data_IF_052420750536
#
_entry.id   IF_052420750536
#
_cell.length_a   1.000
_cell.length_b   1.000
_cell.length_c   1.000
_cell.angle_alpha   90.00
_cell.angle_beta   90.00
_cell.angle_gamma   90.00
#
_symmetry.space_group_name_H-M   'P 1'
#
loop_
_entity.id
_entity.type
_entity.pdbx_description
1 polymer ?
#
# COMPACT_ATOMS: atom_id res chain seq x y z
N UNK A 1 -18.20 40.50 32.04
CA UNK A 1 -18.57 39.68 31.19
C UNK A 1 -18.36 39.45 30.00
N UNK A 2 -17.75 40.23 29.19
CA UNK A 2 -17.45 39.50 27.87
C UNK A 2 -15.91 38.37 28.08
N UNK A 3 -15.39 38.21 29.08
CA UNK A 3 -14.09 37.77 29.28
C UNK A 3 -14.82 36.30 29.66
N UNK A 4 -15.58 36.36 30.40
CA UNK A 4 -16.69 34.94 30.27
C UNK A 4 -17.32 34.44 29.32
N UNK A 5 -17.85 35.10 28.50
CA UNK A 5 -18.48 35.08 27.40
C UNK A 5 -17.46 34.17 26.37
N UNK A 6 -16.18 34.50 26.76
CA UNK A 6 -15.11 34.03 25.71
C UNK A 6 -14.24 33.31 26.12
N UNK A 7 -14.19 32.73 27.36
CA UNK A 7 -14.09 31.38 28.19
C UNK A 7 -14.83 30.41 27.79
N UNK A 8 -15.99 30.55 28.21
CA UNK A 8 -17.06 29.57 27.51
C UNK A 8 -17.32 29.31 25.88
N UNK A 9 -16.97 30.38 25.21
CA UNK A 9 -16.86 30.05 24.14
C UNK A 9 -15.44 28.83 23.72
N UNK A 10 -14.56 29.33 24.41
CA UNK A 10 -13.20 28.48 23.74
C UNK A 10 -13.61 27.12 24.10
N UNK A 11 -14.26 26.71 25.17
CA UNK A 11 -14.37 25.44 25.95
C UNK A 11 -15.34 24.73 25.05
N UNK A 12 -16.77 25.51 24.43
CA UNK A 12 -17.11 24.82 24.12
C UNK A 12 -16.87 24.29 22.50
N UNK A 13 -16.10 25.37 21.99
CA UNK A 13 -15.11 25.16 20.62
C UNK A 13 -14.13 23.69 20.91
N UNK A 14 -13.68 23.95 21.72
CA UNK A 14 -12.54 22.97 22.18
C UNK A 14 -13.15 21.40 22.26
N UNK A 15 -14.55 21.26 23.05
CA UNK A 15 -15.51 20.20 23.13
C UNK A 15 -15.58 19.42 21.82
N UNK A 16 -16.19 21.07 21.24
CA UNK A 16 -16.16 20.52 19.63
C UNK A 16 -15.46 19.54 18.59
N UNK A 17 -14.17 19.85 18.79
CA UNK A 17 -13.41 19.74 18.12
C UNK A 17 -12.81 18.52 18.91
N UNK A 18 -12.92 18.31 20.15
CA UNK A 18 -12.39 17.09 20.43
C UNK A 18 -13.24 15.68 20.25
N UNK A 19 -15.11 15.92 20.56
CA UNK A 19 -16.55 15.25 19.86
C UNK A 19 -15.83 15.17 18.01
N UNK A 20 -15.34 16.06 17.77
CA UNK A 20 -15.28 15.71 16.00
C UNK A 20 -13.61 15.03 15.86
N UNK A 21 -12.81 15.36 16.45
CA UNK A 21 -11.66 14.26 16.27
C UNK A 21 -11.65 12.67 16.84
N UNK A 22 -12.80 12.80 18.10
CA UNK A 22 -12.74 11.46 18.73
C UNK A 22 -14.19 10.56 17.62
N UNK A 23 -15.17 11.55 17.05
CA UNK A 23 -15.86 10.51 15.97
C UNK A 23 -14.98 10.23 14.74
N UNK A 24 -14.06 11.14 14.14
CA UNK A 24 -13.72 10.55 13.23
C UNK A 24 -12.22 9.10 13.72
N UNK A 25 -11.85 8.84 15.20
CA UNK A 25 -10.95 8.12 15.48
C UNK A 25 -11.66 6.79 16.04
N UNK A 26 -13.11 6.58 16.41
CA UNK A 26 -14.03 5.96 15.98
C UNK A 26 -14.49 5.41 14.34
N UNK A 27 -14.75 6.07 13.61
CA UNK A 27 -14.81 5.37 12.30
C UNK A 27 -14.17 4.04 12.55
N UNK A 28 -14.64 3.02 12.10
CA UNK A 28 -14.11 1.97 11.49
C UNK A 28 -13.17 1.88 9.99
N UNK A 29 -11.72 1.47 10.51
CA UNK A 29 -11.02 1.62 9.48
C UNK A 29 -12.13 0.35 8.13
N UNK A 30 -11.65 0.80 6.54
CA UNK A 30 -12.28 0.09 5.98
C UNK A 30 -11.24 -0.07 4.98
N UNK A 31 -11.49 -1.19 4.39
CA UNK A 31 -10.33 -1.31 2.71
C UNK A 31 -11.00 -0.71 1.82
N UNK A 32 -10.41 -0.02 1.25
CA UNK A 32 -10.83 0.80 -0.44
C UNK A 32 -10.06 0.04 -1.26
N UNK A 33 -10.90 -0.39 -2.65
CA UNK A 33 -10.22 -0.70 -3.47
C UNK A 33 -10.89 -0.24 -4.60
N UNK A 34 -10.12 0.78 -5.43
CA UNK A 34 -10.35 1.41 -6.76
C UNK A 34 -10.02 0.36 -8.20
N UNK A 35 -11.25 0.65 -8.94
CA UNK A 35 -10.69 -0.39 -9.81
C UNK A 35 -11.59 0.67 -11.37
N UNK A 36 -11.28 0.00 -12.60
CA UNK A 36 -11.48 0.88 -13.71
C UNK A 36 -10.69 0.67 -15.05
N UNK A 37 -10.96 1.18 -15.72
CA UNK A 37 -9.76 1.31 -17.24
C UNK A 37 -8.34 1.83 -17.17
N UNK A 38 -7.75 1.17 -17.64
CA UNK A 38 -6.11 1.42 -17.74
C UNK A 38 -5.77 2.98 -17.97
N UNK A 39 -4.69 3.40 -17.30
CA UNK A 39 -4.62 4.60 -17.55
C UNK A 39 -5.40 5.77 -17.09
N UNK A 40 -6.61 5.67 -16.64
CA UNK A 40 -7.37 6.80 -16.31
C UNK A 40 -7.22 7.22 -15.10
N UNK A 41 -6.04 7.40 -14.90
CA UNK A 41 -5.57 7.96 -13.42
C UNK A 41 -5.78 7.43 -12.02
N UNK A 42 -6.47 5.74 -12.01
CA UNK A 42 -6.63 5.40 -10.44
C UNK A 42 -5.34 5.61 -9.36
N UNK A 43 -4.56 5.08 -10.09
CA UNK A 43 -3.46 5.01 -8.85
C UNK A 43 -3.52 6.27 -8.37
N UNK A 44 -3.03 7.68 -9.16
CA UNK A 44 -3.08 9.02 -9.07
C UNK A 44 -4.29 9.46 -7.82
N UNK A 45 -5.29 9.00 -8.08
CA UNK A 45 -6.44 9.14 -7.27
C UNK A 45 -6.74 8.22 -6.14
N UNK A 46 -5.88 7.04 -5.90
CA UNK A 46 -5.78 6.02 -4.79
C UNK A 46 -4.99 6.82 -3.93
N UNK A 47 -3.72 7.05 -4.67
CA UNK A 47 -2.78 8.00 -3.38
C UNK A 47 -3.14 9.27 -2.68
N UNK A 48 -3.79 10.11 -3.44
CA UNK A 48 -4.22 11.04 -2.77
C UNK A 48 -5.31 11.03 -2.12
N UNK A 49 -6.45 9.79 -2.24
CA UNK A 49 -7.35 9.39 -1.27
C UNK A 49 -6.96 9.16 -0.22
N UNK A 50 -5.83 7.90 -0.61
CA UNK A 50 -4.93 7.44 1.08
C UNK A 50 -4.78 8.63 1.79
N UNK A 51 -3.53 10.03 1.35
CA UNK A 51 -3.28 10.99 1.83
C UNK A 51 -3.90 11.54 2.54
N UNK A 52 -5.14 12.20 2.09
CA UNK A 52 -6.56 12.97 2.45
C UNK A 52 -7.34 12.10 4.16
N UNK A 53 -7.32 10.62 3.78
CA UNK A 53 -8.16 10.05 4.90
C UNK A 53 -7.55 9.52 5.86
N UNK A 54 -5.74 9.61 5.50
CA UNK A 54 -4.79 8.93 6.65
C UNK A 54 -4.82 7.40 6.81
N UNK A 55 -4.88 7.23 5.25
CA UNK A 55 -4.92 5.28 4.86
C UNK A 55 -3.19 5.24 4.10
N UNK A 56 -3.05 3.82 4.24
CA UNK A 56 -1.61 3.52 3.35
C UNK A 56 -2.27 2.91 2.39
N UNK A 57 -1.29 3.99 1.05
CA UNK A 57 -2.07 3.37 -0.37
C UNK A 57 -0.86 1.90 -0.72
N UNK A 58 -1.38 0.79 -1.18
CA UNK A 58 -0.41 -0.07 -1.52
C UNK A 58 -0.19 -0.41 -2.89
N UNK A 59 0.77 -0.11 -3.45
CA UNK A 59 1.36 -0.35 -4.77
C UNK A 59 1.60 -1.50 -4.82
N UNK A 60 0.70 -2.40 -5.64
CA UNK A 60 1.27 -3.95 -6.23
C UNK A 60 2.28 -3.70 -6.98
N UNK A 61 2.84 -2.64 -8.09
CA UNK A 61 3.90 -2.24 -8.63
C UNK A 61 5.24 -2.44 -7.55
N UNK A 62 4.96 -1.90 -6.80
CA UNK A 62 6.23 -1.70 -5.75
C UNK A 62 6.53 -3.23 -5.40
N UNK A 63 5.53 -4.06 -5.12
CA UNK A 63 5.65 -5.44 -4.32
C UNK A 63 6.69 -6.33 -5.29
N UNK A 64 6.33 -6.32 -6.67
CA UNK A 64 6.54 -6.93 -8.01
C UNK A 64 8.39 -6.57 -7.87
N UNK A 65 8.28 -5.11 -7.56
CA UNK A 65 9.65 -4.53 -7.67
C UNK A 65 11.14 -4.94 -6.48
N UNK A 66 9.91 -5.35 -5.23
CA UNK A 66 10.64 -5.87 -4.36
C UNK A 66 11.22 -7.29 -4.41
N UNK A 67 9.77 -7.99 -5.05
CA UNK A 67 10.51 -9.53 -5.61
C UNK A 67 11.36 -9.46 -6.43
N UNK A 68 11.42 -8.25 -7.29
CA UNK A 68 12.59 -7.83 -7.97
C UNK A 68 13.79 -8.17 -8.12
N UNK A 69 14.02 -7.10 -6.67
CA UNK A 69 15.04 -7.08 -6.32
C UNK A 69 15.53 -7.77 -5.82
N UNK A 70 14.84 -8.55 -4.52
CA UNK A 70 14.87 -9.68 -3.52
C UNK A 70 16.00 -10.76 -4.86
N UNK A 71 14.85 -11.25 -6.02
CA UNK A 71 15.67 -12.25 -7.41
C UNK A 71 17.24 -11.56 -7.67
N UNK A 72 17.57 -10.15 -7.59
CA UNK A 72 18.75 -9.76 -7.68
C UNK A 72 19.88 -10.40 -6.97
N UNK A 73 19.52 -10.11 -5.58
CA UNK A 73 20.28 -9.97 -4.58
C UNK A 73 20.53 -11.24 -4.24
N UNK A 74 19.87 -12.47 -4.40
CA UNK A 74 19.79 -13.82 -4.43
C UNK A 74 20.35 -14.57 -5.46
N UNK A 75 20.65 -13.90 -6.45
CA UNK A 75 21.37 -14.66 -7.56
C UNK A 75 20.18 -15.56 -8.45
N UNK A 76 19.34 -15.01 -8.40
CA UNK A 76 18.17 -15.92 -9.23
C UNK A 76 18.01 -15.39 -10.78
N UNK A 77 18.45 -14.30 -11.30
CA UNK A 77 18.43 -14.14 -12.58
C UNK A 77 20.19 -14.80 -12.83
N UNK A 78 20.39 -15.56 -14.28
CA UNK A 78 21.19 -15.95 -14.51
C UNK A 78 21.21 -15.47 -16.20
N UNK A 79 22.19 -14.33 -16.15
CA UNK A 79 21.76 -13.44 -17.51
C UNK A 79 20.21 -13.20 -17.41
N UNK A 80 19.74 -13.35 -18.69
CA UNK A 80 18.35 -12.95 -18.76
C UNK A 80 17.07 -14.14 -18.48
N UNK A 81 17.67 -15.47 -18.17
CA UNK A 81 17.44 -16.35 -17.50
C UNK A 81 16.53 -15.99 -16.27
N UNK A 82 15.76 -16.73 -15.50
CA UNK A 82 15.48 -16.42 -14.25
C UNK A 82 15.01 -18.36 -13.71
N UNK A 83 16.20 -18.37 -12.64
CA UNK A 83 15.54 -19.77 -11.55
C UNK A 83 14.50 -19.79 -11.10
N UNK A 84 13.39 -20.13 -11.73
CA UNK A 84 12.01 -20.16 -11.19
C UNK A 84 11.51 -21.37 -9.93
N UNK A 85 12.71 -22.35 -10.14
CA UNK A 85 12.70 -23.30 -8.64
C UNK A 85 12.96 -22.73 -7.34
N UNK A 86 14.29 -21.94 -7.90
CA UNK A 86 14.93 -20.92 -6.64
C UNK A 86 14.31 -20.33 -5.75
N UNK A 87 13.64 -19.36 -7.17
CA UNK A 87 12.59 -18.39 -6.64
C UNK A 87 11.43 -19.06 -5.94
N UNK A 88 10.65 -20.09 -6.69
CA UNK A 88 9.80 -20.32 -5.66
C UNK A 88 10.13 -21.20 -4.41
N UNK A 89 10.86 -21.72 -4.02
CA UNK A 89 11.41 -21.96 -2.88
C UNK A 89 11.79 -21.20 -1.88
N UNK A 90 11.75 -19.89 -2.23
CA UNK A 90 12.41 -18.83 -1.49
C UNK A 90 11.44 -17.58 -1.46
N UNK A 91 10.18 -17.64 -2.12
CA UNK A 91 8.61 -16.65 -2.35
C UNK A 91 8.46 -16.65 -1.13
N UNK A 92 8.63 -17.52 -0.13
CA UNK A 92 7.89 -17.61 1.54
C UNK A 92 8.36 -16.60 2.00
N UNK A 93 9.85 -16.57 1.76
CA UNK A 93 10.62 -15.84 2.44
C UNK A 93 10.71 -14.26 2.47
N UNK A 94 9.79 -14.21 1.24
CA UNK A 94 9.65 -12.06 0.81
C UNK A 94 8.28 -11.96 1.46
N UNK A 95 8.40 -11.31 2.71
CA UNK A 95 7.61 -10.40 3.45
C UNK A 95 7.64 -8.72 2.85
N UNK A 96 6.40 -8.41 2.11
CA UNK A 96 6.39 -7.05 1.71
C UNK A 96 5.37 -6.22 2.58
N UNK A 97 5.90 -4.74 3.33
CA UNK A 97 4.93 -3.87 4.28
C UNK A 97 5.20 -2.30 3.57
N UNK A 98 4.16 -1.55 3.80
CA UNK A 98 4.64 0.05 3.39
C UNK A 98 4.13 0.27 4.63
N UNK A 99 4.82 1.35 5.14
CA UNK A 99 4.65 2.31 5.87
C UNK A 99 4.87 3.88 5.81
N UNK A 100 3.82 5.00 6.35
CA UNK A 100 3.61 5.82 5.92
C UNK A 100 5.18 6.62 6.55
N UNK A 101 5.41 7.26 5.28
CA UNK A 101 6.78 8.39 5.63
C UNK A 101 5.95 9.59 6.10
N UNK A 102 6.73 10.19 7.32
CA UNK A 102 6.21 11.24 7.82
C UNK A 102 6.52 12.58 7.04
N UNK A 103 7.77 12.57 6.63
CA UNK A 103 8.40 13.24 5.97
C UNK A 103 7.93 13.64 4.25
N UNK A 104 7.33 12.56 3.79
CA UNK A 104 7.09 12.96 2.72
C UNK A 104 5.28 12.70 2.49
N UNK A 105 4.40 12.04 3.23
CA UNK A 105 3.62 12.05 3.09
C UNK A 105 3.14 10.93 2.47
N UNK A 106 3.96 9.90 1.83
CA UNK A 106 3.87 8.90 1.26
C UNK A 106 4.66 7.60 1.66
N UNK A 107 3.96 6.15 1.15
CA UNK A 107 4.25 5.21 2.05
C UNK A 107 5.67 4.46 1.30
N UNK A 108 6.53 4.03 2.33
CA UNK A 108 7.71 3.79 2.20
C UNK A 108 7.92 2.17 1.84
N UNK A 109 8.09 1.08 0.79
CA UNK A 109 8.30 -0.09 0.65
C UNK A 109 9.44 -0.74 1.59
N UNK A 110 8.47 -1.82 2.35
CA UNK A 110 9.90 -2.42 2.72
C UNK A 110 9.50 -3.88 2.63
N UNK A 111 11.07 -4.84 2.41
CA UNK A 111 11.46 -6.09 2.00
C UNK A 111 12.06 -6.58 3.42
N UNK A 112 11.20 -7.26 4.08
CA UNK A 112 12.02 -8.11 5.35
C UNK A 112 12.08 -6.95 6.48
N UNK A 113 11.17 -6.29 6.30
CA UNK A 113 11.54 -5.14 7.50
C UNK A 113 12.53 -4.29 7.65
N UNK A 114 13.42 -4.02 6.21
CA UNK A 114 14.39 -3.09 5.78
C UNK A 114 14.22 -2.20 4.65
N UNK A 115 13.81 -1.37 4.72
CA UNK A 115 13.37 -0.18 3.51
C UNK A 115 14.08 0.10 2.50
N UNK A 116 12.94 -0.31 1.45
CA UNK A 116 14.06 -0.63 -0.14
C UNK A 116 13.48 0.44 -0.78
N UNK A 117 12.48 1.52 -0.35
CA UNK A 117 11.81 2.30 -1.68
C UNK A 117 12.36 3.13 -2.46
N UNK A 118 13.65 3.48 -2.15
CA UNK A 118 14.63 3.97 -2.72
C UNK A 118 15.31 2.95 -3.96
N UNK A 119 15.55 1.84 -3.69
CA UNK A 119 16.18 0.33 -4.35
C UNK A 119 15.10 0.37 -5.88
N UNK A 120 13.77 -0.13 -5.24
CA UNK A 120 12.74 -0.78 -6.17
C UNK A 120 12.63 0.50 -7.18
N UNK A 121 12.89 1.90 -7.14
CA UNK A 121 12.73 2.72 -8.03
C UNK A 121 13.60 3.04 -9.00
N UNK A 122 14.98 1.98 -9.07
CA UNK A 122 16.30 2.40 -9.88
C UNK A 122 15.75 1.53 -11.89
N UNK A 123 16.51 2.06 -12.33
CA UNK A 123 16.42 1.44 -13.78
C UNK A 123 16.90 0.11 -13.85
N UNK A 124 17.59 -0.59 -13.36
CA UNK A 124 17.77 -1.52 -13.47
C UNK A 124 17.30 -2.78 -12.92
N UNK A 125 16.34 -2.46 -11.40
CA UNK A 125 15.07 -2.70 -11.02
C UNK A 125 13.73 -3.04 -11.94
N UNK A 126 13.63 -2.11 -12.48
CA UNK A 126 12.33 -1.64 -13.36
C UNK A 126 12.60 -2.23 -14.87
N UNK A 127 13.83 -2.79 -15.52
CA UNK A 127 13.81 -2.91 -16.73
C UNK A 127 13.89 -5.05 -16.51
N UNK A 128 13.48 -5.48 -15.13
CA UNK A 128 13.67 -6.91 -14.88
C UNK A 128 12.42 -7.60 -14.50
N UNK A 129 11.22 -6.46 -14.14
CA UNK A 129 10.24 -6.21 -13.28
C UNK A 129 9.30 -7.39 -14.30
N UNK A 130 9.24 -7.32 -15.15
CA UNK A 130 7.86 -8.29 -16.45
C UNK A 130 8.06 -9.74 -16.23
N UNK A 131 9.54 -10.15 -16.57
CA UNK A 131 9.42 -11.74 -16.59
C UNK A 131 8.99 -12.20 -15.13
N UNK A 132 9.43 -11.23 -13.57
CA UNK A 132 8.99 -11.86 -12.67
C UNK A 132 7.75 -11.87 -12.56
N UNK A 133 7.01 -10.57 -12.71
CA UNK A 133 5.55 -10.58 -12.32
C UNK A 133 4.44 -11.63 -13.46
N UNK A 134 5.17 -11.55 -15.08
CA UNK A 134 4.50 -13.17 -15.41
C UNK A 134 4.43 -14.32 -14.85
N UNK A 135 5.48 -14.93 -13.23
CA UNK A 135 4.94 -15.92 -13.06
C UNK A 135 3.89 -16.26 -12.25
N UNK A 136 3.53 -16.75 -12.21
CA UNK A 136 1.89 -17.20 -11.41
C UNK A 136 1.92 -17.53 -10.02
N UNK A 137 3.07 -18.11 -9.46
CA UNK A 137 3.39 -18.56 -8.41
C UNK A 137 3.46 -16.81 -7.53
N UNK A 138 4.52 -16.43 -8.37
CA UNK A 138 4.84 -14.57 -7.78
C UNK A 138 3.38 -13.91 -7.25
N UNK A 139 2.71 -14.27 -8.59
CA UNK A 139 1.14 -12.95 -8.64
C UNK A 139 0.54 -13.87 -7.37
N UNK A 140 0.65 -15.17 -7.39
CA UNK A 140 -0.40 -15.52 -6.21
C UNK A 140 -0.24 -15.43 -5.04
N UNK A 141 1.68 -15.25 -4.66
CA UNK A 141 2.08 -14.57 -3.49
C UNK A 141 2.02 -13.20 -3.28
N UNK A 142 1.93 -12.50 -4.11
CA UNK A 142 1.50 -11.32 -3.67
C UNK A 142 0.08 -11.04 -3.66
N UNK A 143 -1.22 -11.32 -4.10
CA UNK A 143 -2.66 -11.33 -3.74
C UNK A 143 -2.78 -11.89 -2.51
N UNK A 144 -1.65 -13.04 -2.22
CA UNK A 144 -2.05 -13.15 -0.79
C UNK A 144 -1.69 -12.64 0.23
N UNK A 145 -0.45 -12.00 -0.16
CA UNK A 145 0.17 -10.49 1.00
C UNK A 145 -0.85 -9.80 1.18
N UNK A 146 -1.14 -8.90 -0.29
CA UNK A 146 -2.40 -7.76 -0.34
C UNK A 146 -4.00 -7.82 0.47
N UNK A 147 -4.36 -10.06 0.17
CA UNK A 147 -5.56 -10.10 1.06
C UNK A 147 -4.77 -9.61 2.49
N UNK A 148 -4.39 -10.48 3.44
CA UNK A 148 -4.02 -9.68 4.20
C UNK A 148 -3.59 -8.41 4.65
N UNK A 149 -2.76 -7.73 4.07
CA UNK A 149 -2.66 -6.22 4.37
C UNK A 149 -3.95 -5.85 4.44
N UNK A 150 -5.38 -6.34 3.33
CA UNK A 150 -6.52 -5.72 3.48
C UNK A 150 -7.47 -6.35 5.03
N UNK A 151 -6.98 -7.03 5.56
CA UNK A 151 -7.60 -7.66 6.95
C UNK A 151 -7.81 -6.61 7.74
N UNK A 152 -6.50 -6.42 8.04
CA UNK A 152 -5.87 -4.64 9.13
C UNK A 152 -6.82 -3.80 8.38
N UNK A 153 -7.23 -3.44 7.20
CA UNK A 153 -7.92 -2.68 7.33
C UNK A 153 -7.04 -0.64 7.52
N UNK A 154 -8.09 0.09 6.58
CA UNK A 154 -7.01 1.54 6.92
C UNK A 154 -6.19 1.42 5.71
N UNK A 155 -6.28 0.81 4.56
CA UNK A 155 -5.63 0.58 3.48
C UNK A 155 -6.67 1.09 2.27
N UNK A 156 -6.27 2.03 0.61
CA UNK A 156 -6.15 1.89 0.17
C UNK A 156 -5.55 1.13 -1.19
N UNK A 157 -6.18 0.81 -2.18
CA UNK A 157 -5.45 -0.24 -3.46
C UNK A 157 -5.97 0.29 -4.66
N UNK A 158 -5.30 -0.50 -5.89
CA UNK A 158 -5.90 -0.25 -6.90
C UNK A 158 -6.19 -1.78 -7.89
N UNK A 159 -6.95 -1.97 -8.67
CA UNK A 159 -7.01 -3.36 -9.03
C UNK A 159 -6.95 -4.47 -8.34
N UNK A 160 -8.13 -4.90 -7.60
CA UNK A 160 -7.90 -5.54 -6.57
C UNK A 160 -8.93 -6.68 -7.44
N UNK A 161 -8.92 -7.22 -8.95
CA UNK A 161 -9.73 -8.25 -9.57
C UNK A 161 -9.41 -9.71 -8.89
N UNK A 162 -8.69 -10.11 -7.79
CA UNK A 162 -8.68 -10.88 -7.33
C UNK A 162 -8.81 -11.39 -5.87
N UNK A 163 -9.36 -10.38 -5.82
CA UNK A 163 -9.49 -9.94 -3.96
C UNK A 163 -11.30 -10.29 -3.69
N UNK A 164 -11.55 -11.19 -3.61
CA UNK A 164 -13.29 -11.55 -3.03
C UNK A 164 -13.51 -10.84 -1.76
N UNK A 165 -13.31 -9.46 -2.10
CA UNK A 165 -14.07 -8.48 -0.69
C UNK A 165 -15.79 -8.32 -1.18
N UNK A 166 -15.89 -7.87 -0.43
CA UNK A 166 -17.78 -8.24 -0.18
C UNK A 166 -17.64 -6.46 -1.09
N UNK A 167 -17.86 -6.09 -2.58
CA UNK A 167 -17.98 -5.09 -3.21
C UNK A 167 -18.59 -4.22 -2.93
N UNK A 168 -18.94 -2.86 -1.90
CA UNK A 168 -20.02 -2.08 -1.30
C UNK A 168 -20.19 -1.03 -2.45
N UNK A 169 -19.24 -0.85 -3.38
CA UNK A 169 -19.55 -0.04 -4.66
C UNK A 169 -18.56 -0.05 -6.23
N UNK A 170 -19.56 -0.17 -6.92
CA UNK A 170 -18.77 -0.27 -7.95
C UNK A 170 -19.35 0.75 -8.90
N UNK A 171 -18.63 2.14 -9.42
CA UNK A 171 -19.08 3.28 -9.96
C UNK A 171 -18.39 2.67 -11.66
#
# INVERSE_FOLDING_TARGET
MARILNEILKFSVLQVLYLYNYSIKVMRKITIAIDGFSSCGKSTMAKDLAREIGYIYIDSGAMYRAVTLYSMENGIFQGDRIDTEKLKSLIKDIHISFRLNPETGRPDTYLNGINIENKIRTMEVSSRVSPIAALDFVREAMVAQQQEMGKAKGIVTVSYTHLTLPTICSV
#
